data_IF_222814016251
#
_entry.id   IF_222814016251
#
_cell.length_a   1.000
_cell.length_b   1.000
_cell.length_c   1.000
_cell.angle_alpha   90.00
_cell.angle_beta   90.00
_cell.angle_gamma   90.00
#
_symmetry.space_group_name_H-M   'P 1'
#
loop_
_entity.id
_entity.type
_entity.pdbx_description
1 polymer ?
#
# COMPACT_ATOMS: atom_id res chain seq x y z
N UNK A 1 -49.89 2.20 53.01
CA UNK A 1 -48.29 2.37 51.83
C UNK A 1 -47.91 2.98 51.27
N UNK A 2 -47.69 4.03 51.11
CA UNK A 2 -47.59 4.80 49.94
C UNK A 2 -46.17 4.28 48.58
N UNK A 3 -46.05 4.33 47.64
CA UNK A 3 -45.38 3.87 46.80
C UNK A 3 -44.41 4.86 46.21
N UNK A 4 -43.80 5.57 46.58
CA UNK A 4 -42.47 6.52 45.86
C UNK A 4 -42.16 6.22 44.39
N UNK A 5 -42.38 6.20 43.63
CA UNK A 5 -42.06 6.19 41.97
C UNK A 5 -40.61 7.22 42.00
N UNK A 6 -39.43 6.73 41.80
CA UNK A 6 -38.56 7.43 41.49
C UNK A 6 -38.58 7.60 39.73
N UNK A 7 -38.35 8.92 39.14
CA UNK A 7 -38.30 9.16 38.00
C UNK A 7 -36.89 9.06 37.55
N UNK A 8 -36.15 8.56 36.91
CA UNK A 8 -34.73 8.81 36.58
C UNK A 8 -34.78 9.69 35.25
N UNK A 9 -34.32 10.51 35.15
CA UNK A 9 -34.10 11.38 33.66
C UNK A 9 -32.98 11.37 33.44
N UNK A 10 -32.79 10.32 32.27
CA UNK A 10 -31.13 10.11 31.86
C UNK A 10 -31.33 11.57 31.10
N UNK A 11 -30.14 12.32 31.37
CA UNK A 11 -29.63 13.38 30.78
C UNK A 11 -28.76 12.75 29.41
N UNK A 12 -29.14 12.86 28.09
CA UNK A 12 -28.49 12.73 26.97
C UNK A 12 -27.51 13.49 26.95
N UNK A 13 -26.19 13.24 27.32
CA UNK A 13 -25.01 14.48 27.23
C UNK A 13 -24.83 14.72 25.10
N UNK A 14 -24.71 15.46 24.62
CA UNK A 14 -24.46 16.18 22.87
C UNK A 14 -23.35 15.21 22.92
N UNK A 15 -22.61 14.31 22.23
CA UNK A 15 -21.69 14.37 21.86
C UNK A 15 -21.24 15.17 20.64
N UNK A 16 -20.14 16.04 20.87
CA UNK A 16 -19.39 16.48 20.47
C UNK A 16 -18.69 16.17 19.16
N UNK A 17 -18.66 16.18 17.88
CA UNK A 17 -18.13 15.15 17.02
C UNK A 17 -16.80 16.47 16.67
N UNK A 18 -15.62 15.98 17.26
CA UNK A 18 -14.26 16.59 16.72
C UNK A 18 -14.53 16.31 15.43
N UNK A 19 -14.48 17.51 14.64
CA UNK A 19 -14.02 17.69 13.16
C UNK A 19 -12.19 17.38 13.45
N UNK A 20 -11.79 16.38 12.76
CA UNK A 20 -10.15 16.24 13.21
C UNK A 20 -10.03 17.40 11.79
N UNK A 21 -9.61 18.71 11.56
CA UNK A 21 -9.19 19.34 10.96
C UNK A 21 -7.98 18.59 10.32
N UNK A 22 -7.93 17.88 8.98
CA UNK A 22 -6.71 17.90 8.55
C UNK A 22 -5.53 18.82 8.38
N UNK A 23 -4.70 18.51 8.83
CA UNK A 23 -2.71 19.30 8.44
C UNK A 23 -3.16 20.06 7.03
N UNK A 24 -2.76 21.49 6.94
CA UNK A 24 -2.71 21.86 5.98
C UNK A 24 -1.55 21.49 4.96
N UNK A 25 -1.47 21.05 3.56
CA UNK A 25 -0.61 20.58 2.65
C UNK A 25 0.31 21.38 2.66
N UNK A 26 1.91 21.22 2.57
CA UNK A 26 2.84 21.89 2.10
C UNK A 26 2.87 22.61 0.88
N UNK A 27 3.22 23.44 0.99
CA UNK A 27 2.76 24.83 -0.29
C UNK A 27 3.99 24.70 -1.59
N UNK A 28 4.91 23.43 -1.69
CA UNK A 28 4.75 22.67 -3.06
C UNK A 28 3.61 21.57 -3.15
N UNK A 29 3.10 21.02 -2.59
CA UNK A 29 2.15 20.00 -2.70
C UNK A 29 0.90 20.58 -3.85
N UNK A 30 0.92 19.93 -4.67
CA UNK A 30 -0.03 20.39 -5.88
C UNK A 30 -1.65 19.96 -4.98
N UNK A 31 -2.27 20.47 -4.73
CA UNK A 31 -3.97 20.35 -4.18
C UNK A 31 -4.78 19.58 -5.24
N UNK A 32 -4.35 18.93 -6.09
CA UNK A 32 -5.31 18.15 -6.81
C UNK A 32 -4.72 16.75 -7.04
N UNK A 33 -3.37 16.57 -7.48
CA UNK A 33 -2.88 15.97 -7.19
C UNK A 33 -2.02 15.13 -5.81
N UNK A 34 -2.26 16.36 -4.85
CA UNK A 34 -1.92 15.25 -3.67
C UNK A 34 -0.20 15.33 -3.95
N UNK A 35 0.49 15.77 -4.21
CA UNK A 35 1.78 15.56 -4.72
C UNK A 35 2.75 16.46 -5.50
N UNK A 36 3.95 16.62 -5.06
CA UNK A 36 4.42 17.57 -6.00
C UNK A 36 5.19 17.67 -7.46
N UNK A 37 3.89 16.79 -7.93
CA UNK A 37 4.05 16.54 -9.60
C UNK A 37 2.74 16.94 -10.02
N UNK A 38 1.92 18.12 -10.93
CA UNK A 38 0.66 17.97 -11.10
C UNK A 38 0.70 17.18 -12.05
N UNK A 39 -0.89 17.68 -12.64
CA UNK A 39 -0.55 15.86 -13.84
C UNK A 39 -0.06 16.11 -14.75
N UNK A 40 0.35 15.32 -15.41
CA UNK A 40 0.96 15.21 -16.65
C UNK A 40 0.34 15.75 -17.87
N UNK A 41 1.02 16.76 -18.83
CA UNK A 41 0.76 17.13 -20.10
C UNK A 41 1.17 16.81 -21.20
N UNK A 42 0.76 16.60 -22.53
CA UNK A 42 1.75 16.51 -23.46
C UNK A 42 3.36 17.11 -23.39
N UNK A 43 2.66 18.24 -22.96
CA UNK A 43 4.62 19.29 -22.91
C UNK A 43 5.30 18.55 -22.21
N UNK A 44 5.06 17.62 -21.27
CA UNK A 44 6.04 17.31 -19.77
C UNK A 44 6.40 15.99 -20.97
N UNK A 45 6.23 15.28 -22.14
CA UNK A 45 7.08 13.76 -22.53
C UNK A 45 7.49 14.60 -23.74
N UNK A 46 8.11 13.13 -24.09
CA UNK A 46 9.03 13.11 -25.46
C UNK A 46 7.79 12.51 -26.49
N UNK A 47 7.92 12.69 -27.99
CA UNK A 47 7.14 12.18 -28.67
C UNK A 47 6.59 10.58 -28.80
N UNK A 48 7.24 9.78 -28.37
CA UNK A 48 6.82 8.47 -27.78
C UNK A 48 5.54 8.02 -26.56
N UNK A 49 6.26 9.07 -25.62
CA UNK A 49 5.41 9.06 -24.40
C UNK A 49 4.20 10.24 -25.21
N UNK A 50 4.22 10.86 -25.76
CA UNK A 50 2.74 11.39 -26.08
C UNK A 50 1.63 10.35 -26.72
N UNK A 51 2.33 9.93 -27.82
CA UNK A 51 2.05 8.55 -28.43
C UNK A 51 1.22 7.79 -27.64
N UNK A 52 2.09 6.96 -26.76
CA UNK A 52 1.53 5.77 -25.55
C UNK A 52 0.64 6.72 -24.35
N UNK A 53 0.77 8.03 -24.37
CA UNK A 53 -0.47 8.67 -23.34
C UNK A 53 -1.76 8.61 -24.34
N UNK A 54 -2.08 9.23 -25.61
CA UNK A 54 -2.72 9.27 -26.18
C UNK A 54 -3.33 8.09 -26.77
N UNK A 55 -2.88 6.95 -26.61
CA UNK A 55 -3.79 5.46 -26.67
C UNK A 55 -4.32 5.15 -25.16
N UNK A 56 -4.35 5.68 -24.10
CA UNK A 56 -5.36 5.36 -23.03
C UNK A 56 -6.45 5.20 -23.13
N UNK A 57 -7.20 4.69 -22.51
CA UNK A 57 -9.00 4.89 -23.01
C UNK A 57 -9.21 5.98 -22.12
N UNK A 58 -9.82 6.87 -22.61
CA UNK A 58 -10.11 8.00 -22.02
C UNK A 58 -10.91 8.37 -20.73
N UNK A 59 -11.31 7.00 -20.34
CA UNK A 59 -11.91 7.06 -18.71
C UNK A 59 -11.22 6.72 -17.96
N UNK A 60 -10.11 6.32 -18.48
CA UNK A 60 -9.08 6.52 -17.34
C UNK A 60 -8.31 7.62 -16.33
N UNK A 61 -9.27 8.51 -16.01
CA UNK A 61 -8.92 9.07 -15.35
C UNK A 61 -7.94 8.96 -13.78
N UNK A 62 -6.87 9.03 -13.57
CA UNK A 62 -6.25 8.75 -13.12
C UNK A 62 -6.49 9.52 -11.52
N UNK A 63 -6.71 8.72 -10.26
CA UNK A 63 -6.96 9.57 -9.29
C UNK A 63 -5.34 9.88 -8.84
N UNK A 64 -5.09 11.09 -7.39
CA UNK A 64 -4.10 10.54 -6.75
C UNK A 64 -2.98 9.83 -6.54
N UNK A 65 -2.36 9.50 -6.85
CA UNK A 65 -1.51 8.53 -6.41
C UNK A 65 -0.30 7.77 -7.78
N UNK A 66 0.07 6.44 -7.13
CA UNK A 66 0.64 5.92 -8.63
C UNK A 66 0.27 6.42 -10.04
N UNK A 67 -0.81 5.59 -9.98
CA UNK A 67 -1.70 5.72 -11.59
C UNK A 67 -0.89 7.36 -12.19
N UNK A 68 -1.31 8.22 -11.31
CA UNK A 68 -0.68 9.84 -11.74
C UNK A 68 0.64 10.07 -11.92
N UNK A 69 1.73 9.38 -11.52
CA UNK A 69 2.99 9.23 -11.36
C UNK A 69 3.61 8.41 -12.35
N UNK A 70 3.19 7.27 -12.54
CA UNK A 70 3.56 6.52 -13.73
C UNK A 70 3.25 7.24 -14.94
N UNK A 71 2.40 8.02 -15.19
CA UNK A 71 2.00 8.81 -16.36
C UNK A 71 3.12 9.83 -16.89
N UNK A 72 4.43 9.72 -16.22
CA UNK A 72 5.09 10.45 -16.68
C UNK A 72 6.14 9.75 -17.25
N UNK A 73 6.11 8.18 -16.99
CA UNK A 73 6.76 7.74 -17.73
C UNK A 73 6.26 6.20 -18.09
N UNK A 74 4.86 6.71 -19.55
CA UNK A 74 4.07 5.43 -19.95
C UNK A 74 5.03 4.65 -20.55
N UNK A 75 6.26 4.24 -20.43
CA UNK A 75 6.86 3.02 -21.48
C UNK A 75 7.27 2.64 -20.25
N UNK A 76 7.66 2.78 -18.85
CA UNK A 76 8.06 1.55 -18.42
C UNK A 76 7.15 0.92 -17.43
N UNK A 77 5.29 1.94 -17.43
CA UNK A 77 4.59 1.39 -16.96
C UNK A 77 3.75 0.16 -17.80
N UNK A 78 4.23 0.16 -19.43
CA UNK A 78 3.27 -0.93 -19.78
C UNK A 78 3.94 -2.24 -19.97
N UNK A 79 5.08 -2.28 -18.46
CA UNK A 79 5.93 -3.58 -18.50
C UNK A 79 5.40 -3.70 -17.17
N UNK A 80 4.11 -3.62 -16.65
CA UNK A 80 3.80 -3.90 -15.14
C UNK A 80 3.70 -5.32 -14.84
N UNK A 81 3.97 -5.87 -13.62
CA UNK A 81 3.37 -6.87 -13.20
C UNK A 81 2.23 -7.08 -13.00
N UNK A 82 1.08 -8.50 -13.10
CA UNK A 82 -0.03 -8.43 -12.83
C UNK A 82 -0.62 -8.30 -11.86
N UNK A 83 -1.34 -7.65 -11.43
CA UNK A 83 -1.66 -7.45 -9.91
C UNK A 83 -3.05 -7.80 -9.40
N UNK A 84 -3.44 -7.90 -8.06
CA UNK A 84 -4.21 -7.81 -7.16
C UNK A 84 -5.35 -9.04 -7.90
N UNK A 85 -6.66 -9.76 -7.80
CA UNK A 85 -6.98 -10.56 -7.75
C UNK A 85 -6.42 -11.96 -8.67
N UNK A 86 -5.66 -11.36 -10.21
CA UNK A 86 -4.83 -12.44 -10.87
C UNK A 86 -3.98 -12.56 -11.38
N UNK A 87 -3.46 -12.48 -9.76
CA UNK A 87 -1.80 -12.64 -9.65
C UNK A 87 -1.75 -14.03 -9.59
N UNK A 88 -0.67 -14.73 -10.38
CA UNK A 88 -0.33 -15.78 -10.68
C UNK A 88 0.55 -16.36 -8.86
N UNK A 89 0.36 -15.59 -7.83
CA UNK A 89 0.62 -15.74 -6.62
C UNK A 89 -0.21 -16.06 -5.88
N UNK A 90 -1.73 -15.66 -5.91
CA UNK A 90 -3.43 -15.93 -5.48
C UNK A 90 -3.19 -14.25 -4.67
N UNK A 91 -4.59 -14.02 -5.16
CA UNK A 91 -4.40 -12.33 -4.11
C UNK A 91 -4.23 -12.14 -3.09
N UNK A 92 -3.91 -12.98 -1.78
CA UNK A 92 -3.57 -13.06 -0.54
C UNK A 92 -2.23 -12.91 -0.93
N UNK A 93 -1.42 -13.81 -1.18
CA UNK A 93 0.20 -13.44 -1.08
C UNK A 93 0.64 -12.27 -2.40
N UNK A 94 0.00 -11.64 -2.62
CA UNK A 94 0.04 -10.88 -3.79
C UNK A 94 0.05 -9.36 -2.54
N UNK A 95 -1.29 -9.15 -1.70
CA UNK A 95 -1.56 -8.25 -0.60
C UNK A 95 -0.51 -8.23 0.42
N UNK A 96 0.04 -9.82 0.73
CA UNK A 96 0.90 -9.85 2.05
C UNK A 96 2.40 -9.26 1.63
N UNK A 97 3.07 -9.24 0.24
CA UNK A 97 4.35 -8.71 -0.72
C UNK A 97 4.04 -7.14 -0.80
N UNK A 98 3.12 -6.95 -1.07
CA UNK A 98 2.71 -5.16 -1.20
C UNK A 98 3.43 -5.02 0.05
N UNK A 99 2.43 -5.36 1.11
CA UNK A 99 2.41 -4.56 2.80
C UNK A 99 3.65 -4.92 3.22
N UNK A 100 4.13 -5.90 2.81
CA UNK A 100 5.64 -6.04 3.32
C UNK A 100 6.64 -4.97 2.56
N UNK A 101 6.76 -4.83 1.87
CA UNK A 101 7.22 -3.45 0.87
C UNK A 101 6.76 -2.18 1.56
N UNK A 102 5.50 -2.14 1.50
CA UNK A 102 4.90 -0.66 1.76
C UNK A 102 5.11 -0.60 3.21
N UNK A 103 5.79 -1.63 4.33
CA UNK A 103 5.79 -1.38 5.47
C UNK A 103 7.45 -0.80 6.05
N UNK A 104 8.34 -1.14 5.27
CA UNK A 104 10.05 -1.36 4.99
C UNK A 104 10.52 0.05 4.45
N UNK A 105 9.07 0.53 3.52
CA UNK A 105 9.86 2.02 3.01
C UNK A 105 8.49 3.16 3.45
N UNK A 106 8.20 2.65 4.56
CA UNK A 106 7.25 3.64 5.07
C UNK A 106 6.05 4.10 4.58
N UNK A 107 5.40 3.41 3.12
CA UNK A 107 4.98 4.02 2.38
C UNK A 107 3.25 3.97 2.78
N UNK A 108 2.68 4.70 2.91
CA UNK A 108 1.43 5.06 4.03
C UNK A 108 0.43 4.96 2.62
N UNK A 109 0.49 5.20 1.62
CA UNK A 109 -0.49 5.30 0.39
C UNK A 109 -0.33 3.93 0.19
N UNK A 110 0.48 3.14 -0.43
CA UNK A 110 0.08 1.50 -0.81
C UNK A 110 -0.45 0.78 0.45
N UNK A 111 0.50 0.99 2.19
CA UNK A 111 -0.42 0.21 3.07
C UNK A 111 -2.09 0.78 3.36
N UNK A 112 -2.37 2.07 2.84
CA UNK A 112 -3.85 2.14 3.22
C UNK A 112 -4.73 2.01 1.99
N UNK A 113 -3.94 1.22 0.95
CA UNK A 113 -4.93 1.24 -0.26
C UNK A 113 -5.29 -0.51 0.03
N UNK A 114 -3.66 -1.42 0.16
CA UNK A 114 -3.49 -2.64 0.36
C UNK A 114 -4.23 -3.35 1.73
N UNK A 115 -4.23 -2.74 2.84
CA UNK A 115 -4.48 -3.51 3.64
C UNK A 115 -6.23 -4.02 4.08
N UNK A 116 -7.30 -3.01 3.49
CA UNK A 116 -8.45 -3.52 3.81
C UNK A 116 -8.34 -4.41 2.25
N UNK A 117 -7.82 -4.42 1.04
CA UNK A 117 -7.57 -5.42 0.19
C UNK A 117 -7.52 -6.80 1.19
N UNK A 118 -6.29 -6.84 1.26
CA UNK A 118 -5.76 -8.35 1.85
C UNK A 118 -6.47 -8.56 2.99
N UNK A 119 -7.17 -7.88 3.87
CA UNK A 119 -8.07 -8.39 5.00
C UNK A 119 -9.10 -9.22 3.67
N UNK A 120 -9.68 -8.77 3.42
CA UNK A 120 -10.65 -9.22 1.78
C UNK A 120 -10.30 -10.11 1.41
N UNK A 121 -9.31 -10.15 1.02
CA UNK A 121 -8.63 -11.18 0.29
C UNK A 121 -8.02 -12.83 1.61
N UNK A 122 -8.16 -12.35 2.54
CA UNK A 122 -8.23 -13.88 3.38
C UNK A 122 -6.83 -13.51 4.15
N UNK A 123 -6.41 -12.40 4.28
CA UNK A 123 -5.00 -12.14 4.78
C UNK A 123 -5.24 -11.91 6.33
N UNK A 124 -5.33 -12.84 7.36
CA UNK A 124 -5.44 -12.73 8.45
C UNK A 124 -5.00 -11.37 9.07
N UNK A 125 -5.80 -11.18 9.86
CA UNK A 125 -5.01 -10.12 11.25
C UNK A 125 -3.43 -10.45 11.81
N UNK A 126 -3.75 -11.35 12.14
CA UNK A 126 -2.27 -11.57 12.73
C UNK A 126 -0.92 -11.71 11.88
N UNK A 127 -1.44 -11.84 10.74
CA UNK A 127 -0.31 -11.54 9.93
C UNK A 127 -0.13 -10.39 9.26
N UNK A 128 -1.02 -9.21 8.96
CA UNK A 128 -0.89 -8.12 8.66
C UNK A 128 -0.40 -7.39 10.09
N UNK A 129 -0.71 -7.76 11.27
CA UNK A 129 -0.20 -6.97 12.59
C UNK A 129 1.48 -7.18 12.10
N UNK A 130 1.95 -8.32 12.63
CA UNK A 130 3.18 -8.36 12.61
C UNK A 130 3.88 -7.99 11.19
N UNK A 131 3.34 -7.61 10.14
CA UNK A 131 3.80 -6.96 8.91
C UNK A 131 3.89 -4.90 9.95
N UNK A 132 2.71 -4.98 10.27
CA UNK A 132 1.81 -3.61 10.58
C UNK A 132 3.46 -3.24 11.37
N UNK A 133 3.60 -3.50 12.81
CA UNK A 133 4.04 -3.22 13.75
C UNK A 133 5.81 -4.07 13.88
N UNK A 134 6.14 -4.35 12.66
CA UNK A 134 7.17 -5.07 12.78
C UNK A 134 7.80 -5.91 13.75
N UNK A 135 6.61 -6.39 13.85
CA UNK A 135 6.66 -7.88 15.66
C UNK A 135 7.48 -8.89 14.76
N UNK A 136 7.80 -9.91 15.70
CA UNK A 136 8.47 -11.06 15.31
C UNK A 136 7.29 -12.03 14.55
N UNK A 137 8.11 -12.77 13.78
CA UNK A 137 7.03 -14.02 12.87
C UNK A 137 6.81 -15.13 13.86
N UNK A 138 6.90 -14.97 14.97
CA UNK A 138 6.72 -16.31 15.84
C UNK A 138 4.84 -16.61 15.43
N UNK A 139 4.87 -17.83 16.07
CA UNK A 139 3.20 -18.07 15.90
C UNK A 139 2.46 -17.88 14.13
N UNK A 140 3.14 -17.50 13.10
CA UNK A 140 2.49 -17.41 12.03
C UNK A 140 2.89 -18.87 11.62
N UNK A 141 2.36 -19.16 10.29
CA UNK A 141 2.67 -19.98 9.47
C UNK A 141 4.10 -20.11 8.60
N UNK A 142 4.85 -21.39 8.87
CA UNK A 142 6.01 -21.11 8.08
C UNK A 142 6.42 -20.21 6.80
N UNK A 143 4.78 -20.58 5.90
CA UNK A 143 4.72 -20.06 4.90
C UNK A 143 4.51 -18.52 4.59
N UNK A 144 4.00 -18.04 5.46
CA UNK A 144 3.66 -16.30 5.75
C UNK A 144 5.21 -15.95 6.60
N UNK A 145 5.54 -16.73 7.39
CA UNK A 145 6.67 -16.43 8.24
C UNK A 145 8.31 -15.95 7.31
N UNK A 146 8.10 -17.51 6.53
CA UNK A 146 9.42 -17.27 5.27
C UNK A 146 9.24 -15.80 4.18
N UNK A 147 7.70 -15.79 3.93
CA UNK A 147 7.79 -14.82 3.20
C UNK A 147 8.10 -13.51 3.58
N UNK A 148 7.56 -12.66 4.65
CA UNK A 148 7.41 -11.81 5.55
C UNK A 148 9.34 -12.18 5.90
N UNK A 149 9.94 -12.67 6.17
CA UNK A 149 11.57 -12.61 6.99
C UNK A 149 11.93 -12.53 5.20
N UNK A 150 11.74 -12.97 4.37
CA UNK A 150 12.81 -12.66 3.21
C UNK A 150 12.39 -11.50 2.18
N UNK A 151 10.98 -10.64 2.59
CA UNK A 151 11.15 -9.29 2.27
C UNK A 151 11.97 -8.58 3.02
N UNK A 152 11.57 -8.49 4.43
CA UNK A 152 12.44 -7.79 5.65
C UNK A 152 14.16 -7.61 5.34
N UNK A 153 14.52 -9.13 5.27
CA UNK A 153 15.60 -9.52 4.31
C UNK A 153 16.26 -8.75 3.40
N UNK A 154 15.55 -8.75 2.47
CA UNK A 154 16.32 -8.15 1.19
C UNK A 154 15.78 -6.99 1.30
N UNK A 155 15.17 -6.40 1.89
CA UNK A 155 15.08 -4.72 1.94
C UNK A 155 16.70 -4.41 2.71
N UNK A 156 16.36 -4.80 4.08
CA UNK A 156 17.69 -3.77 5.36
C UNK A 156 18.67 -4.43 4.39
N UNK A 157 19.02 -5.38 4.44
CA UNK A 157 20.45 -6.32 3.97
C UNK A 157 20.44 -6.50 2.87
N UNK A 158 20.10 -6.22 2.24
CA UNK A 158 20.09 -6.10 0.67
C UNK A 158 20.66 -7.83 -0.29
N UNK A 159 20.42 -8.84 0.48
CA UNK A 159 20.82 -10.01 0.33
C UNK A 159 19.94 -10.98 1.61
N UNK A 160 19.80 -12.06 0.34
CA UNK A 160 19.58 -13.47 1.71
C UNK A 160 20.21 -14.38 1.94
N UNK A 161 19.78 -15.65 2.82
CA UNK A 161 21.14 -16.43 2.75
C UNK A 161 20.08 -17.59 1.57
N UNK A 162 21.52 -18.71 1.43
CA UNK A 162 20.71 -19.62 1.09
C UNK A 162 20.00 -20.69 1.50
N UNK A 163 20.09 -20.47 2.66
CA UNK A 163 19.00 -21.33 3.78
C UNK A 163 17.74 -20.97 3.19
N UNK A 164 17.11 -19.59 3.40
CA UNK A 164 16.31 -18.45 3.45
C UNK A 164 16.17 -18.60 1.70
N UNK A 165 16.46 -18.59 0.73
CA UNK A 165 15.98 -18.44 -0.27
C UNK A 165 15.65 -19.90 -0.69
N UNK A 166 16.10 -21.65 -0.13
CA UNK A 166 15.60 -22.99 -0.09
C UNK A 166 13.73 -23.12 0.43
N UNK A 167 13.87 -22.26 1.75
CA UNK A 167 12.70 -22.09 2.09
C UNK A 167 11.45 -21.22 1.38
N UNK A 168 11.91 -20.33 0.52
CA UNK A 168 11.16 -19.70 -0.84
C UNK A 168 10.90 -20.72 -1.53
N UNK A 169 11.59 -21.07 -2.21
CA UNK A 169 11.70 -22.13 -3.52
C UNK A 169 10.74 -23.53 -2.71
N UNK A 170 10.84 -24.05 -1.56
CA UNK A 170 10.18 -25.09 -0.34
C UNK A 170 8.49 -24.44 -1.20
N UNK A 171 8.33 -23.14 -0.67
CA UNK A 171 7.02 -22.69 -0.13
C UNK A 171 5.94 -22.37 -1.68
N UNK A 172 7.04 -21.74 -2.35
CA UNK A 172 6.14 -21.19 -3.61
C UNK A 172 7.03 -22.13 -5.10
N UNK A 173 7.96 -22.62 -4.68
CA UNK A 173 8.55 -22.94 -5.94
C UNK A 173 9.19 -21.82 -6.38
N UNK A 174 9.98 -22.33 -7.76
CA UNK A 174 10.81 -21.29 -8.57
C UNK A 174 9.87 -20.43 -9.14
N UNK A 175 8.94 -20.10 -9.64
CA UNK A 175 8.38 -20.04 -10.78
C UNK A 175 7.82 -18.26 -9.47
N UNK A 176 7.05 -18.86 -8.27
CA UNK A 176 6.29 -18.05 -7.74
C UNK A 176 7.03 -16.94 -7.11
N UNK A 177 7.59 -17.63 -6.56
CA UNK A 177 9.24 -16.94 -6.06
C UNK A 177 9.50 -15.39 -6.81
N UNK A 178 10.10 -16.02 -7.77
CA UNK A 178 10.21 -14.84 -8.93
C UNK A 178 9.47 -14.11 -8.69
N UNK A 179 8.29 -14.26 -9.32
CA UNK A 179 6.98 -13.30 -9.42
C UNK A 179 6.65 -12.38 -8.02
N UNK A 180 6.66 -12.99 -6.79
CA UNK A 180 6.60 -12.26 -5.64
C UNK A 180 8.02 -11.60 -5.43
N UNK A 181 9.05 -11.40 -5.41
CA UNK A 181 10.17 -10.56 -5.95
C UNK A 181 9.88 -9.41 -7.23
N UNK A 182 9.48 -9.41 -8.57
CA UNK A 182 8.78 -9.08 -9.00
C UNK A 182 7.91 -8.02 -8.99
N UNK A 183 6.52 -8.12 -7.72
CA UNK A 183 5.46 -7.90 -7.30
C UNK A 183 6.40 -6.51 -6.46
N UNK A 184 7.42 -7.35 -5.11
CA UNK A 184 7.94 -6.46 -4.43
C UNK A 184 9.01 -5.32 -5.14
N UNK A 185 9.32 -5.43 -5.88
CA UNK A 185 10.21 -4.51 -6.71
C UNK A 185 9.21 -3.47 -7.76
N UNK A 186 8.27 -3.50 -8.37
CA UNK A 186 7.21 -2.86 -8.85
C UNK A 186 6.57 -2.10 -7.54
N UNK A 187 6.10 -2.11 -6.47
CA UNK A 187 5.54 -1.77 -5.27
C UNK A 187 6.55 -0.97 -4.98
N UNK A 188 8.00 -1.29 -4.82
CA UNK A 188 9.21 -0.44 -4.15
C UNK A 188 9.37 0.39 -5.21
N UNK A 189 9.59 0.40 -6.35
CA UNK A 189 9.51 1.51 -7.19
C UNK A 189 8.99 2.25 -7.27
N UNK A 190 7.68 1.99 -7.03
CA UNK A 190 6.30 3.20 -7.35
C UNK A 190 6.43 3.84 -5.78
N UNK A 191 6.65 2.90 -4.51
CA UNK A 191 6.25 3.68 -3.52
C UNK A 191 7.92 4.30 -3.53
N UNK A 192 9.24 4.16 -3.91
CA UNK A 192 10.55 5.21 -3.83
C UNK A 192 9.72 6.27 -4.31
N UNK A 193 9.01 6.57 -5.73
CA UNK A 193 8.60 7.58 -6.52
C UNK A 193 7.48 8.37 -5.55
N UNK A 194 6.66 7.75 -4.56
CA UNK A 194 5.64 8.15 -4.10
C UNK A 194 6.21 9.35 -3.13
N UNK A 195 7.11 8.62 -2.09
CA UNK A 195 8.28 9.03 -1.44
C UNK A 195 8.82 10.28 -1.80
N UNK A 196 9.44 9.92 -3.41
CA UNK A 196 9.86 11.56 -3.56
C UNK A 196 9.68 12.50 -3.67
N UNK A 197 7.76 12.33 -4.12
CA UNK A 197 7.47 13.43 -4.87
C UNK A 197 6.66 13.63 -2.94
N UNK A 198 6.43 13.21 -2.08
CA UNK A 198 5.38 13.36 -0.86
C UNK A 198 4.07 13.14 -1.31
N UNK A 199 3.85 11.94 -1.67
CA UNK A 199 2.35 11.80 -2.22
C UNK A 199 1.65 11.42 -1.06
N UNK A 200 0.50 12.61 -0.94
CA UNK A 200 -0.39 12.57 0.31
C UNK A 200 -1.84 11.71 -0.16
N UNK A 201 -2.19 11.08 1.17
CA UNK A 201 -3.39 10.25 1.11
C UNK A 201 -4.42 11.52 0.93
N UNK A 202 -5.59 11.03 -0.40
CA UNK A 202 -6.98 11.67 -0.61
C UNK A 202 -7.47 12.13 1.02
N UNK A 203 -8.35 13.36 0.94
CA UNK A 203 -9.18 13.48 2.49
C UNK A 203 -9.99 12.48 2.95
N UNK A 204 -10.41 11.22 2.12
CA UNK A 204 -11.71 10.48 2.31
C UNK A 204 -10.74 9.12 2.39
N UNK A 205 -9.59 9.16 2.41
CA UNK A 205 -8.50 8.01 3.02
C UNK A 205 -8.00 7.59 4.13
N UNK A 206 -7.82 7.08 4.96
CA UNK A 206 -7.32 7.16 6.58
C UNK A 206 -6.20 6.33 6.36
N UNK A 207 -5.18 7.51 7.21
CA UNK A 207 -4.16 6.93 7.63
C UNK A 207 -3.80 5.47 8.25
N UNK A 208 -3.42 4.13 7.92
CA UNK A 208 -3.39 3.03 8.37
C UNK A 208 -2.01 2.52 9.30
N UNK A 209 -1.05 3.26 8.61
CA UNK A 209 -0.05 2.62 9.18
C UNK A 209 0.73 3.39 10.02
N UNK A 210 1.56 3.40 10.81
CA UNK A 210 1.85 3.66 12.26
C UNK A 210 3.19 4.15 11.83
N UNK A 211 3.61 4.73 12.26
CA UNK A 211 4.99 5.47 12.46
C UNK A 211 5.77 4.20 13.08
N UNK A 212 7.23 4.43 12.46
CA UNK A 212 8.27 3.14 13.18
C UNK A 212 8.39 4.15 14.36
N UNK A 213 8.35 2.66 15.14
CA UNK A 213 8.81 3.12 17.06
C UNK A 213 10.24 3.04 17.10
#
# INVERSE_FOLDING_TARGET
MRVRLFVLLLASLPSIVQTQTQPALPPDINPVTLSRLPWVTPDDLDEEGKKLLAQRPPTAKPGPGPGHLTNYSPRERSLGTPSGVNSPVGARYFQLAVLIMAREIVQQYEWSAHEPAGLKQGLEQSVRDVVKHNRPVTGLTDKDATLITFGRTLYREHKVSSELWQKMIGHFGRQQTVQLMMIMGDYFRVGFMMNAVDQHLPPERKALLPPLQ
#
